data_IF_107171580063
#
_entry.id   IF_107171580063
#
_cell.length_a   1.000
_cell.length_b   1.000
_cell.length_c   1.000
_cell.angle_alpha   90.00
_cell.angle_beta   90.00
_cell.angle_gamma   90.00
#
_symmetry.space_group_name_H-M   'P 1'
#
loop_
_entity.id
_entity.type
_entity.pdbx_description
1 polymer ?
#
# COMPACT_ATOMS: atom_id res chain seq x y z
N UNK A 1 -29.18 7.71 -47.67
CA UNK A 1 -27.90 7.23 -46.87
C UNK A 1 -28.39 6.26 -45.96
N UNK A 2 -27.72 4.80 -46.81
CA UNK A 2 -28.55 3.87 -45.83
C UNK A 2 -28.12 3.65 -44.36
N UNK A 3 -29.64 4.02 -43.68
CA UNK A 3 -29.62 3.37 -42.35
C UNK A 3 -28.62 2.75 -41.41
N UNK A 4 -28.60 1.93 -42.31
CA UNK A 4 -27.51 0.04 -41.93
C UNK A 4 -26.35 0.68 -41.67
N UNK A 5 -25.53 1.80 -42.24
CA UNK A 5 -24.50 2.13 -42.53
C UNK A 5 -24.57 2.99 -40.85
N UNK A 6 -25.18 3.67 -40.73
CA UNK A 6 -25.10 4.44 -39.70
C UNK A 6 -25.22 3.15 -37.97
N UNK A 7 -26.01 2.67 -38.10
CA UNK A 7 -26.26 1.65 -37.11
C UNK A 7 -24.96 0.81 -36.91
N UNK A 8 -24.24 0.35 -38.06
CA UNK A 8 -23.11 -0.19 -37.81
C UNK A 8 -22.00 0.66 -37.34
N UNK A 9 -21.60 1.72 -37.37
CA UNK A 9 -20.73 2.71 -37.16
C UNK A 9 -20.75 3.12 -35.94
N UNK A 10 -22.26 3.70 -35.28
CA UNK A 10 -22.72 3.72 -34.08
C UNK A 10 -22.15 2.24 -33.23
N UNK A 11 -22.63 1.15 -33.26
CA UNK A 11 -21.93 -0.18 -33.17
C UNK A 11 -20.55 -0.45 -32.96
N UNK A 12 -20.02 -0.39 -33.89
CA UNK A 12 -18.38 -0.29 -33.58
C UNK A 12 -17.80 0.64 -32.93
N UNK A 13 -18.30 2.23 -32.35
CA UNK A 13 -17.98 3.47 -31.24
C UNK A 13 -18.15 2.83 -30.36
N UNK A 14 -19.50 2.47 -29.80
CA UNK A 14 -19.83 1.82 -28.68
C UNK A 14 -19.03 0.63 -28.33
N UNK A 15 -18.60 -0.31 -28.75
CA UNK A 15 -17.57 -1.53 -28.37
C UNK A 15 -16.53 -0.84 -28.74
N UNK A 16 -16.07 0.19 -29.48
CA UNK A 16 -14.56 0.72 -29.09
C UNK A 16 -14.54 1.22 -27.47
N UNK A 17 -14.95 2.26 -27.79
CA UNK A 17 -15.47 3.47 -26.36
C UNK A 17 -15.52 2.26 -25.07
N UNK A 18 -16.37 1.41 -25.20
CA UNK A 18 -16.70 0.86 -23.35
C UNK A 18 -15.62 -0.32 -23.44
N UNK A 19 -14.86 -1.03 -24.60
CA UNK A 19 -13.89 -1.64 -24.23
C UNK A 19 -12.39 -0.66 -23.58
N UNK A 20 -12.59 0.17 -24.02
CA UNK A 20 -11.26 1.36 -23.73
C UNK A 20 -11.83 1.40 -22.26
N UNK A 21 -13.01 2.16 -22.19
CA UNK A 21 -13.20 2.09 -20.44
C UNK A 21 -13.11 1.44 -19.54
N UNK A 22 -13.87 -0.01 -20.13
CA UNK A 22 -13.28 -1.55 -19.35
C UNK A 22 -11.65 -1.59 -18.75
N UNK A 23 -10.42 -1.85 -20.03
CA UNK A 23 -9.40 -1.40 -20.05
C UNK A 23 -8.72 -0.23 -18.88
N UNK A 24 -9.41 0.87 -18.80
CA UNK A 24 -8.81 2.07 -18.31
C UNK A 24 -9.50 1.67 -16.96
N UNK A 25 -10.51 1.50 -15.98
CA UNK A 25 -11.29 1.54 -14.68
C UNK A 25 -10.45 0.05 -14.30
N UNK A 26 -10.16 -0.93 -14.87
CA UNK A 26 -9.55 -2.51 -14.95
C UNK A 26 -8.20 -1.99 -14.03
N UNK A 27 -7.42 -1.37 -14.79
CA UNK A 27 -5.91 -0.88 -14.76
C UNK A 27 -6.05 -0.14 -13.74
N UNK A 28 -6.57 0.79 -13.40
CA UNK A 28 -6.57 2.11 -11.96
C UNK A 28 -6.61 0.94 -10.98
N UNK A 29 -7.77 0.35 -11.33
CA UNK A 29 -8.21 -0.44 -9.73
C UNK A 29 -7.01 -1.20 -9.36
N UNK A 30 -6.47 -2.01 -10.52
CA UNK A 30 -5.36 -3.71 -10.00
C UNK A 30 -4.13 -2.41 -9.77
N UNK A 31 -3.89 -1.31 -9.99
CA UNK A 31 -2.50 -0.52 -10.33
C UNK A 31 -2.50 0.16 -8.71
N UNK A 32 -3.78 0.57 -7.88
CA UNK A 32 -3.88 1.15 -6.50
C UNK A 32 -3.72 -0.20 -5.74
N UNK A 33 -4.16 -1.49 -5.79
CA UNK A 33 -3.92 -2.56 -4.64
C UNK A 33 -2.75 -3.07 -4.73
N UNK A 34 -1.52 -2.92 -5.67
CA UNK A 34 -0.60 -3.68 -5.98
C UNK A 34 0.48 -2.93 -6.07
N UNK A 35 0.14 -1.50 -5.92
CA UNK A 35 1.85 -0.58 -5.86
C UNK A 35 2.54 -0.42 -4.63
N UNK A 36 2.19 -0.21 -3.53
CA UNK A 36 2.77 0.08 -2.52
C UNK A 36 3.29 -1.26 -0.60
N UNK A 37 1.75 -1.92 -0.61
CA UNK A 37 1.93 -2.85 0.61
C UNK A 37 2.62 -3.94 0.75
N UNK A 38 1.78 -4.17 -1.02
CA UNK A 38 2.47 -5.91 -0.88
C UNK A 38 4.57 -6.07 -1.30
N UNK A 39 4.89 -4.81 -1.29
CA UNK A 39 6.27 -5.55 -2.20
C UNK A 39 7.51 -4.60 -0.69
N UNK A 40 6.97 -3.25 0.08
CA UNK A 40 7.25 -2.87 1.22
C UNK A 40 6.82 -3.88 2.92
N UNK A 41 6.56 -5.32 2.10
CA UNK A 41 6.18 -6.72 3.17
C UNK A 41 6.89 -7.31 3.44
N UNK A 42 8.39 -7.02 3.50
CA UNK A 42 9.61 -7.34 4.00
C UNK A 42 9.15 -6.84 5.67
N UNK A 43 9.27 -7.77 6.15
CA UNK A 43 9.48 -8.00 7.67
C UNK A 43 10.53 -7.85 8.09
N UNK A 44 11.44 -6.87 7.80
CA UNK A 44 12.47 -6.35 8.37
C UNK A 44 12.53 -7.05 9.73
N UNK A 45 13.56 -8.21 9.97
CA UNK A 45 13.45 -9.14 11.05
C UNK A 45 13.12 -8.25 12.47
N UNK A 46 12.46 -8.38 12.70
CA UNK A 46 11.93 -7.37 13.92
C UNK A 46 13.06 -7.19 15.03
N UNK A 47 14.49 -6.72 15.10
CA UNK A 47 14.53 -6.32 16.56
C UNK A 47 14.50 -6.03 17.27
N UNK A 48 14.97 -6.33 18.54
CA UNK A 48 14.13 -6.57 20.09
C UNK A 48 13.59 -4.36 19.82
N UNK A 49 12.66 -4.24 20.50
CA UNK A 49 12.16 -2.93 20.79
C UNK A 49 12.01 -2.22 19.66
N UNK A 50 12.38 -3.32 18.14
CA UNK A 50 11.86 -1.94 16.74
C UNK A 50 13.30 -1.51 16.77
N UNK A 51 14.51 -1.98 17.33
CA UNK A 51 15.88 -1.26 16.56
C UNK A 51 15.98 -1.29 15.41
N UNK A 52 17.22 -0.39 14.76
CA UNK A 52 17.84 -1.03 13.73
C UNK A 52 18.17 -1.60 13.58
N UNK A 53 19.17 -2.20 14.87
CA UNK A 53 20.08 -3.58 14.58
C UNK A 53 19.98 -4.22 15.67
N UNK A 54 20.36 -5.94 15.87
CA UNK A 54 20.07 -6.30 16.90
C UNK A 54 21.14 -5.84 17.96
N UNK A 55 21.02 -6.38 19.07
CA UNK A 55 21.99 -5.66 20.34
C UNK A 55 22.37 -6.78 19.97
N UNK A 56 24.45 -6.69 20.46
CA UNK A 56 25.21 -7.85 20.90
C UNK A 56 24.82 -8.91 21.98
N UNK A 57 25.50 -10.05 22.36
CA UNK A 57 25.25 -11.10 23.49
C UNK A 57 25.73 -10.09 24.85
N UNK A 58 24.63 -10.62 25.91
CA UNK A 58 24.75 -9.92 27.26
C UNK A 58 24.70 -8.42 26.64
N UNK A 59 23.38 -7.35 26.23
CA UNK A 59 23.28 -6.53 26.26
C UNK A 59 21.54 -6.74 25.98
N UNK A 60 21.38 -5.91 27.13
CA UNK A 60 19.58 -5.18 26.67
C UNK A 60 19.18 -4.63 25.89
N UNK A 61 18.11 -4.45 25.21
CA UNK A 61 17.47 -3.66 23.73
C UNK A 61 16.37 -2.85 24.67
N UNK A 62 16.84 -1.19 24.25
CA UNK A 62 16.02 -0.47 25.07
C UNK A 62 15.57 1.09 23.90
N UNK A 63 14.01 1.11 23.91
CA UNK A 63 13.84 2.14 23.21
C UNK A 63 12.83 3.07 23.67
N UNK A 64 12.84 3.93 24.03
CA UNK A 64 12.39 5.26 24.77
C UNK A 64 11.71 6.62 23.76
N UNK A 65 10.54 6.58 23.97
CA UNK A 65 9.77 7.57 22.67
C UNK A 65 9.22 8.49 23.84
N UNK A 66 9.74 9.68 23.05
CA UNK A 66 9.22 11.04 24.43
C UNK A 66 7.88 10.96 24.11
N UNK A 67 6.59 11.63 24.63
CA UNK A 67 5.21 11.74 24.55
C UNK A 67 4.95 13.16 23.51
N UNK A 68 4.33 13.34 22.83
CA UNK A 68 3.89 14.26 21.71
C UNK A 68 2.63 15.40 22.23
N UNK A 69 3.52 16.60 22.94
CA UNK A 69 2.36 17.64 23.64
C UNK A 69 1.77 17.03 24.73
N UNK A 70 0.28 16.96 24.66
CA UNK A 70 -0.48 15.94 26.14
C UNK A 70 -1.53 15.29 25.29
N UNK A 71 -1.42 14.35 23.88
CA UNK A 71 -2.30 13.90 23.34
C UNK A 71 -1.74 12.27 23.26
N UNK A 72 -0.29 12.39 23.30
CA UNK A 72 0.65 11.12 23.48
C UNK A 72 1.14 10.93 24.37
N UNK A 73 1.33 9.84 25.34
CA UNK A 73 2.12 10.28 26.39
C UNK A 73 3.57 9.01 26.11
N UNK A 74 4.80 9.30 27.00
CA UNK A 74 6.00 8.91 26.69
C UNK A 74 5.66 7.28 26.73
N UNK A 75 6.33 6.60 26.05
CA UNK A 75 6.63 4.71 25.88
C UNK A 75 7.86 4.16 26.29
N UNK A 76 8.32 3.46 26.70
CA UNK A 76 9.69 2.70 26.88
C UNK A 76 9.44 0.98 26.97
N UNK A 77 10.39 1.20 25.55
CA UNK A 77 10.44 -0.34 25.69
C UNK A 77 11.89 -1.13 26.12
N UNK A 78 11.71 -2.04 26.84
CA UNK A 78 12.90 -3.14 27.68
C UNK A 78 13.12 -4.69 27.34
N UNK A 79 13.56 -4.85 26.79
CA UNK A 79 13.89 -6.25 26.37
C UNK A 79 12.50 -7.01 25.31
N UNK A 80 11.35 -5.84 24.52
CA UNK A 80 10.49 -6.23 23.78
C UNK A 80 9.40 -6.61 25.43
N UNK A 81 9.38 -5.91 26.36
CA UNK A 81 7.98 -5.60 27.46
C UNK A 81 8.29 -3.70 26.91
N UNK A 82 7.17 -3.69 26.49
CA UNK A 82 6.65 -1.62 26.77
C UNK A 82 5.84 -1.71 27.81
#
# INVERSE_FOLDING_TARGET
MRVTGVIRYVALLITLLGTWFIVQTYFDHRWKVISLRSWLGEQLPRHKCGNQKSCPQNYFAFKIISGAANVVGPSICFDNVV
#
